data_IF_887334435436
#
_entry.id   IF_887334435436
#
_cell.length_a   1.000
_cell.length_b   1.000
_cell.length_c   1.000
_cell.angle_alpha   90.00
_cell.angle_beta   90.00
_cell.angle_gamma   90.00
#
_symmetry.space_group_name_H-M   'P 1'
#
loop_
_entity.id
_entity.type
_entity.pdbx_description
1 polymer ?
#
# COMPACT_ATOMS: atom_id res chain seq x y z
N UNK A 1 -0.58 27.09 6.25
CA UNK A 1 0.24 25.98 6.75
C UNK A 1 1.47 26.89 6.71
N UNK A 2 2.66 26.50 7.92
CA UNK A 2 4.05 27.48 8.08
C UNK A 2 5.08 27.38 7.30
N UNK A 3 5.38 28.69 6.77
CA UNK A 3 6.10 28.69 5.16
C UNK A 3 7.83 28.31 5.62
N UNK A 4 8.14 26.58 5.13
CA UNK A 4 9.40 26.41 5.86
C UNK A 4 10.15 26.53 4.39
N UNK A 5 11.49 26.31 4.93
CA UNK A 5 12.09 26.71 3.58
C UNK A 5 12.23 25.20 2.89
N UNK A 6 11.92 25.14 1.73
CA UNK A 6 11.89 23.60 1.10
C UNK A 6 12.60 22.53 1.02
N UNK A 7 14.58 23.53 0.89
CA UNK A 7 15.52 22.81 0.68
C UNK A 7 15.97 22.16 1.92
N UNK A 8 15.46 22.77 2.98
CA UNK A 8 15.67 22.04 4.47
C UNK A 8 14.58 21.16 4.92
N UNK A 9 13.32 21.39 4.32
CA UNK A 9 12.90 20.77 4.89
C UNK A 9 12.91 19.11 4.26
N UNK A 10 12.93 19.35 2.58
CA UNK A 10 13.51 18.38 1.53
C UNK A 10 14.87 17.49 2.27
N UNK A 11 15.42 17.93 3.21
CA UNK A 11 16.72 17.30 4.08
C UNK A 11 16.65 16.53 4.85
N UNK A 12 15.62 17.20 5.69
CA UNK A 12 14.74 16.28 7.15
C UNK A 12 14.06 15.01 6.57
N UNK A 13 13.14 15.37 5.78
CA UNK A 13 12.60 14.40 4.77
C UNK A 13 13.54 13.25 4.54
N UNK A 14 14.90 13.58 3.96
CA UNK A 14 15.42 12.39 3.12
C UNK A 14 16.15 11.43 4.14
N UNK A 15 16.45 12.36 5.24
CA UNK A 15 17.04 11.64 6.43
C UNK A 15 16.13 10.90 6.97
N UNK A 16 14.83 11.53 7.51
CA UNK A 16 13.82 10.35 8.22
C UNK A 16 13.80 8.99 7.47
N UNK A 17 13.76 9.14 5.81
CA UNK A 17 13.58 8.00 4.93
C UNK A 17 14.31 7.12 5.04
N UNK A 18 15.99 7.50 4.99
CA UNK A 18 17.01 6.81 5.53
C UNK A 18 16.88 5.98 6.84
N UNK A 19 16.53 6.78 7.54
CA UNK A 19 16.40 6.36 8.86
C UNK A 19 15.23 4.93 8.87
N UNK A 20 14.37 5.01 8.23
CA UNK A 20 13.07 4.02 8.41
C UNK A 20 13.36 2.80 8.33
N UNK A 21 13.71 2.48 7.17
CA UNK A 21 14.42 1.26 7.46
C UNK A 21 15.37 0.44 7.97
N UNK A 22 15.93 1.20 8.76
CA UNK A 22 17.03 0.32 9.90
C UNK A 22 16.14 0.20 11.02
N UNK A 23 14.49 0.44 11.28
CA UNK A 23 13.89 0.06 12.64
C UNK A 23 13.53 -1.09 12.70
N UNK A 24 14.00 -1.76 11.66
CA UNK A 24 13.73 -3.61 11.44
C UNK A 24 11.95 -3.54 11.86
N UNK A 25 11.31 -4.90 12.53
CA UNK A 25 10.02 -5.01 13.06
C UNK A 25 9.59 -4.31 13.62
N UNK A 26 10.32 -3.31 14.40
CA UNK A 26 9.42 -2.58 15.75
C UNK A 26 9.56 -1.09 14.88
N UNK A 27 8.23 -0.98 14.58
CA UNK A 27 7.51 0.42 13.45
C UNK A 27 7.19 1.08 14.64
N UNK A 28 7.37 0.93 16.13
CA UNK A 28 6.37 1.74 16.93
C UNK A 28 4.44 2.45 16.74
N UNK A 29 3.99 3.01 17.72
CA UNK A 29 2.78 3.78 17.21
C UNK A 29 3.37 5.12 16.38
N UNK A 30 3.11 4.73 15.13
CA UNK A 30 3.75 6.36 14.29
C UNK A 30 2.46 6.90 13.92
N UNK A 31 1.15 6.66 14.05
CA UNK A 31 0.02 7.33 14.36
C UNK A 31 -1.15 7.12 15.09
N UNK A 32 -1.69 8.09 15.92
CA UNK A 32 -2.52 8.54 16.62
C UNK A 32 -2.82 9.44 17.24
N UNK A 33 -3.40 9.39 18.77
CA UNK A 33 -3.49 10.73 19.40
C UNK A 33 -2.05 10.64 19.97
N UNK A 34 -1.55 11.88 20.97
CA UNK A 34 -0.75 12.20 21.38
C UNK A 34 -0.13 11.68 22.47
N UNK A 35 -1.52 10.85 23.15
CA UNK A 35 -0.98 9.68 24.35
C UNK A 35 -0.71 8.16 23.83
N UNK A 36 -0.64 8.31 22.27
CA UNK A 36 -0.70 6.69 22.18
C UNK A 36 0.72 6.49 21.01
N UNK A 37 1.18 7.74 20.21
CA UNK A 37 2.23 7.35 19.66
C UNK A 37 3.63 7.60 20.50
N UNK A 38 4.42 6.85 19.61
CA UNK A 38 5.96 7.16 20.22
C UNK A 38 6.49 8.35 19.67
N UNK A 39 6.95 9.22 20.56
CA UNK A 39 7.34 10.10 19.58
C UNK A 39 8.85 10.48 18.19
N UNK A 40 9.37 9.55 18.50
CA UNK A 40 10.44 9.07 17.71
C UNK A 40 9.61 8.68 16.26
N UNK A 41 8.66 7.46 16.49
CA UNK A 41 8.08 6.72 15.45
C UNK A 41 7.46 7.47 14.49
N UNK A 42 6.80 8.75 15.30
CA UNK A 42 5.54 9.16 14.96
C UNK A 42 6.65 10.43 13.95
N UNK A 43 7.49 11.22 13.97
CA UNK A 43 8.85 11.70 13.65
C UNK A 43 8.69 11.05 12.10
N UNK A 44 9.26 9.97 12.33
CA UNK A 44 9.38 9.27 11.18
C UNK A 44 8.44 8.62 10.21
N UNK A 45 7.11 8.36 11.25
CA UNK A 45 5.80 8.16 10.27
C UNK A 45 5.26 9.49 9.39
N UNK A 46 5.57 10.63 10.34
CA UNK A 46 5.14 11.96 9.43
C UNK A 46 5.55 12.04 8.04
N UNK A 47 6.63 11.62 7.89
CA UNK A 47 7.90 12.14 6.73
C UNK A 47 7.69 11.10 5.56
N UNK A 48 7.44 9.86 6.11
CA UNK A 48 7.19 8.62 5.70
C UNK A 48 5.83 8.18 4.87
N UNK A 49 4.98 8.72 5.30
CA UNK A 49 3.20 8.00 5.69
C UNK A 49 2.28 9.13 6.06
N UNK A 50 2.55 10.40 4.97
CA UNK A 50 1.68 10.87 5.12
C UNK A 50 0.00 10.66 4.82
N UNK A 51 -0.49 10.81 5.97
CA UNK A 51 -2.16 10.99 6.25
C UNK A 51 -2.42 9.30 6.95
N UNK A 52 -1.42 8.91 7.57
CA UNK A 52 -1.03 7.26 8.31
C UNK A 52 -2.00 7.23 9.07
N UNK A 53 -3.17 6.44 9.46
CA UNK A 53 -3.81 5.79 10.32
C UNK A 53 -3.11 5.30 11.50
N UNK A 54 -3.74 5.34 13.28
CA UNK A 54 -3.30 4.38 13.57
C UNK A 54 -3.76 2.96 13.40
N UNK A 55 -3.23 2.00 13.46
CA UNK A 55 -3.01 0.40 13.36
C UNK A 55 -4.51 -0.04 13.03
N UNK A 56 -5.42 0.44 14.44
CA UNK A 56 -6.55 -0.23 14.57
C UNK A 56 -7.73 0.62 13.43
N UNK A 57 -7.42 1.51 12.69
CA UNK A 57 -8.31 2.36 12.10
C UNK A 57 -7.52 2.13 10.74
N UNK A 58 -6.48 1.60 10.08
CA UNK A 58 -5.64 1.03 8.66
C UNK A 58 -4.54 0.91 9.06
N UNK A 59 -4.28 -0.57 8.74
CA UNK A 59 -3.21 -1.02 8.12
C UNK A 59 -2.40 -0.86 6.71
N UNK A 60 -1.54 -0.45 6.28
CA UNK A 60 -0.73 -0.35 4.72
C UNK A 60 0.28 -1.61 5.03
N UNK A 61 -0.18 -2.30 3.64
CA UNK A 61 1.24 -3.50 2.99
C UNK A 61 1.36 -2.86 2.18
N UNK A 62 3.18 -2.46 1.84
CA UNK A 62 3.74 -2.44 0.37
C UNK A 62 4.56 -3.73 -0.08
N UNK A 63 4.20 -3.57 -1.16
CA UNK A 63 5.15 -4.80 -2.14
C UNK A 63 5.72 -4.20 -3.30
N UNK A 64 7.13 -4.81 -3.16
CA UNK A 64 8.09 -4.51 -4.31
C UNK A 64 7.88 -5.91 -5.00
N UNK A 65 7.37 -6.34 -6.36
CA UNK A 65 7.39 -7.26 -7.23
C UNK A 65 8.46 -7.73 -7.07
N UNK A 66 8.48 -9.18 -7.76
CA UNK A 66 10.20 -9.28 -8.87
C UNK A 66 9.74 -9.37 -10.12
N UNK A 67 11.06 -9.40 -11.29
CA UNK A 67 10.19 -9.18 -12.31
C UNK A 67 9.54 -7.86 -13.24
N UNK A 68 10.24 -6.66 -12.40
CA UNK A 68 9.57 -5.91 -12.01
C UNK A 68 9.85 -4.51 -13.36
N UNK A 69 9.39 -4.86 -14.67
CA UNK A 69 10.26 -4.36 -15.65
C UNK A 69 8.80 -3.86 -17.04
N UNK A 70 7.84 -3.44 -15.98
CA UNK A 70 6.61 -2.58 -16.33
C UNK A 70 6.04 -3.69 -17.37
N UNK A 71 6.15 -5.03 -17.78
CA UNK A 71 5.63 -5.45 -18.67
C UNK A 71 5.15 -6.99 -18.11
N UNK A 72 5.59 -7.95 -17.33
CA UNK A 72 5.64 -8.75 -16.64
C UNK A 72 4.46 -9.16 -15.76
N UNK A 73 3.20 -9.88 -15.98
CA UNK A 73 2.02 -9.56 -16.04
C UNK A 73 2.39 -10.31 -14.39
N UNK A 74 1.30 -9.73 -13.19
CA UNK A 74 1.49 -10.99 -11.77
C UNK A 74 -0.32 -10.64 -11.35
N UNK A 75 -0.44 -11.27 -10.39
CA UNK A 75 -1.86 -11.37 -10.00
C UNK A 75 -1.71 -11.45 -8.50
N UNK A 76 -2.39 -10.56 -8.33
CA UNK A 76 -2.80 -11.07 -6.01
C UNK A 76 -4.44 -11.53 -6.28
N UNK A 77 -4.10 -12.96 -5.42
CA UNK A 77 -5.73 -13.46 -5.60
C UNK A 77 -5.88 -13.11 -3.81
N UNK A 78 -7.08 -12.44 -3.18
CA UNK A 78 -7.30 -12.80 -1.76
C UNK A 78 -8.47 -12.86 -1.46
N UNK A 79 -8.50 -13.71 -0.24
CA UNK A 79 -10.18 -14.04 0.20
C UNK A 79 -10.25 -13.91 1.54
N UNK A 80 -11.49 -13.76 2.06
CA UNK A 80 -11.61 -14.10 3.59
C UNK A 80 -10.80 -12.87 4.32
N UNK A 81 -10.81 -11.47 4.19
CA UNK A 81 -9.68 -10.57 4.85
C UNK A 81 -10.45 -9.85 5.52
N UNK A 82 -9.85 -10.27 6.90
CA UNK A 82 -10.19 -9.64 8.19
C UNK A 82 -10.53 -8.13 8.22
N UNK A 83 -11.35 -7.61 7.91
CA UNK A 83 -11.34 -6.22 7.67
C UNK A 83 -13.21 -6.03 8.06
N UNK A 84 -13.47 -5.12 8.71
CA UNK A 84 -15.00 -4.07 9.39
C UNK A 84 -15.06 -3.57 8.62
N UNK A 85 -14.24 -2.92 7.68
CA UNK A 85 -14.70 -1.97 6.77
C UNK A 85 -14.45 -2.49 5.36
N UNK A 86 -12.97 -1.65 4.74
CA UNK A 86 -12.98 -2.54 3.18
C UNK A 86 -11.07 -2.79 2.83
N UNK A 87 -11.33 -3.50 2.13
CA UNK A 87 -9.69 -3.76 1.44
C UNK A 87 -9.82 -2.57 0.12
N UNK A 88 -8.40 -1.91 -0.21
CA UNK A 88 -8.03 -1.93 -1.13
C UNK A 88 -6.58 -2.15 -1.83
N UNK A 89 -6.95 -2.07 -3.13
CA UNK A 89 -4.75 -2.22 -3.55
C UNK A 89 -4.87 -0.96 -4.80
N UNK A 90 -3.85 -0.78 -4.36
CA UNK A 90 -3.06 0.91 -5.06
C UNK A 90 -1.52 0.61 -6.15
N UNK A 91 -1.41 1.10 -7.14
CA UNK A 91 0.01 0.72 -8.14
C UNK A 91 0.45 2.00 -7.87
N UNK A 92 1.31 2.10 -7.65
CA UNK A 92 2.26 3.93 -7.65
C UNK A 92 3.74 3.34 -8.87
N UNK A 93 4.36 3.96 -9.31
CA UNK A 93 5.25 4.17 -9.75
C UNK A 93 6.74 4.51 -9.08
N UNK A 94 7.95 3.82 -9.74
CA UNK A 94 9.37 3.96 -8.89
C UNK A 94 9.46 4.94 -8.09
N UNK A 95 8.33 6.18 -8.04
CA UNK A 95 8.86 7.54 -7.73
C UNK A 95 7.67 7.38 -6.11
N UNK A 96 6.85 6.63 -6.09
CA UNK A 96 5.51 6.52 -5.61
C UNK A 96 4.37 7.29 -5.91
N UNK A 97 4.22 7.56 -7.02
CA UNK A 97 3.08 8.18 -7.64
C UNK A 97 2.61 7.64 -8.05
N UNK A 98 0.96 7.73 -8.49
CA UNK A 98 0.00 7.87 -9.48
C UNK A 98 0.87 7.80 -10.75
N UNK A 99 0.52 6.51 -11.95
CA UNK A 99 0.97 7.00 -13.17
C UNK A 99 -0.01 6.91 -14.38
N UNK A 100 0.25 7.91 -14.86
CA UNK A 100 -0.82 8.51 -15.74
C UNK A 100 -0.86 7.32 -16.57
N UNK A 101 -2.35 6.58 -16.63
CA UNK A 101 -2.46 5.60 -17.98
C UNK A 101 -3.90 5.33 -19.12
N UNK A 102 -3.99 4.93 -19.87
CA UNK A 102 -5.09 5.21 -20.46
C UNK A 102 -6.29 4.68 -19.95
N UNK A 103 -6.32 4.06 -19.23
CA UNK A 103 -7.52 2.96 -18.68
C UNK A 103 -8.24 4.24 -17.47
N UNK A 104 -7.39 5.00 -16.81
CA UNK A 104 -7.62 6.29 -15.42
C UNK A 104 -7.74 5.00 -14.56
N UNK A 105 -6.86 3.68 -14.39
CA UNK A 105 -7.06 2.94 -13.68
C UNK A 105 -6.11 2.40 -12.52
N UNK A 106 -5.93 3.17 -11.47
CA UNK A 106 -4.35 3.74 -10.30
C UNK A 106 -5.02 2.82 -8.81
N UNK A 107 -6.22 2.36 -8.55
CA UNK A 107 -6.89 1.18 -7.43
C UNK A 107 -7.65 0.25 -7.66
N UNK A 108 -8.03 -0.54 -6.79
CA UNK A 108 -9.27 -1.65 -6.67
C UNK A 108 -9.70 -1.73 -5.24
N UNK A 109 -10.83 -1.94 -4.90
CA UNK A 109 -11.40 -2.48 -3.35
C UNK A 109 -12.31 -3.84 -4.10
N UNK A 110 -12.85 -3.96 -2.90
CA UNK A 110 -14.31 -5.16 -2.72
C UNK A 110 -15.21 -4.30 -2.73
N UNK A 111 -15.25 -3.21 -2.52
CA UNK A 111 -16.78 -2.57 -3.21
C UNK A 111 -17.32 -2.54 -4.88
N UNK A 112 -15.58 -2.10 -5.61
CA UNK A 112 -15.92 -1.70 -6.98
C UNK A 112 -15.33 -3.12 -7.52
N UNK A 113 -14.50 -4.08 -7.05
CA UNK A 113 -13.61 -5.54 -7.96
C UNK A 113 -15.08 -6.49 -7.95
N UNK A 114 -14.71 -7.20 -8.84
CA UNK A 114 -15.63 -8.22 -9.26
C UNK A 114 -14.77 -9.45 -8.85
N UNK A 115 -16.00 -10.14 -7.72
CA UNK A 115 -15.41 -11.31 -7.02
C UNK A 115 -15.42 -12.55 -8.13
N UNK A 116 -14.58 -13.43 -7.89
CA UNK A 116 -14.60 -15.00 -8.31
C UNK A 116 -16.01 -15.70 -7.90
N UNK A 117 -16.04 -16.86 -8.62
CA UNK A 117 -17.01 -17.89 -8.07
C UNK A 117 -17.20 -18.04 -7.03
N UNK A 118 -15.72 -18.17 -6.42
CA UNK A 118 -15.51 -18.56 -4.80
C UNK A 118 -15.58 -17.75 -4.05
N UNK A 119 -15.74 -16.48 -4.20
CA UNK A 119 -15.43 -15.25 -3.29
C UNK A 119 -14.85 -14.34 -3.28
N UNK A 120 -13.65 -14.97 -3.92
CA UNK A 120 -12.05 -14.85 -3.93
C UNK A 120 -11.95 -13.40 -4.57
N UNK A 121 -11.09 -12.33 -4.54
CA UNK A 121 -10.63 -11.54 -5.41
C UNK A 121 -9.67 -11.82 -6.02
N UNK A 122 -9.10 -11.63 -7.15
CA UNK A 122 -8.31 -11.46 -8.20
C UNK A 122 -7.76 -10.11 -8.87
N UNK A 123 -6.58 -9.87 -8.11
CA UNK A 123 -6.32 -8.57 -8.89
C UNK A 123 -5.49 -8.81 -10.19
N UNK A 124 -5.17 -8.27 -11.38
CA UNK A 124 -4.19 -8.37 -11.92
C UNK A 124 -3.46 -7.20 -12.27
N UNK A 125 -2.07 -7.05 -12.62
CA UNK A 125 -0.93 -5.83 -12.86
C UNK A 125 -0.79 -6.29 -14.50
N UNK A 126 -0.41 -5.58 -14.89
CA UNK A 126 -0.24 -5.49 -16.25
C UNK A 126 -1.18 -6.08 -17.30
N UNK A 127 -0.61 -6.20 -18.48
CA UNK A 127 -1.30 -6.52 -19.44
C UNK A 127 -3.06 -6.32 -19.84
N UNK A 128 -3.30 -5.19 -19.30
CA UNK A 128 -4.66 -4.53 -18.60
C UNK A 128 -4.84 -3.71 -20.29
N UNK A 129 -6.38 -4.54 -20.37
CA UNK A 129 -7.25 -3.80 -21.65
C UNK A 129 -8.50 -3.57 -21.27
N UNK A 130 -9.11 -2.66 -22.21
CA UNK A 130 -10.43 -2.30 -22.18
C UNK A 130 -10.92 -3.65 -21.61
N UNK A 131 -11.55 -3.36 -20.50
CA UNK A 131 -13.20 -4.78 -20.24
C UNK A 131 -12.48 -5.85 -19.37
N UNK A 132 -10.57 -5.38 -19.33
CA UNK A 132 -10.10 -6.86 -18.54
C UNK A 132 -10.87 -6.21 -17.19
N UNK A 133 -11.53 -7.35 -16.61
CA UNK A 133 -12.06 -6.90 -14.99
C UNK A 133 -10.19 -7.07 -13.99
N UNK A 134 -10.83 -5.50 -13.04
CA UNK A 134 -9.68 -5.82 -11.84
C UNK A 134 -8.25 -6.18 -12.27
N UNK A 135 -7.92 -4.78 -13.13
CA UNK A 135 -6.95 -5.13 -14.05
C UNK A 135 -6.24 -3.68 -13.51
N UNK A 136 -4.98 -3.31 -13.29
CA UNK A 136 -4.29 -2.15 -13.00
C UNK A 136 -2.88 -2.68 -13.68
N UNK A 137 -3.22 -1.36 -14.57
CA UNK A 137 -1.62 -0.67 -15.28
C UNK A 137 -0.32 -0.76 -14.49
N UNK A 138 0.92 -1.44 -14.99
CA UNK A 138 1.84 -1.37 -14.30
C UNK A 138 2.39 -0.69 -15.03
N UNK A 139 3.73 0.11 -14.95
CA UNK A 139 5.39 0.62 -15.12
C UNK A 139 6.51 -0.08 -14.40
N UNK A 140 7.74 0.17 -15.32
CA UNK A 140 8.95 0.13 -14.63
C UNK A 140 9.10 0.29 -13.34
N UNK A 141 9.76 -0.59 -12.21
CA UNK A 141 9.63 -0.18 -10.99
C UNK A 141 8.68 0.17 -9.98
N UNK A 142 7.47 -0.54 -10.19
CA UNK A 142 6.52 -0.21 -9.93
C UNK A 142 6.23 -0.98 -8.48
N UNK A 143 5.27 -0.55 -7.78
CA UNK A 143 5.08 -1.15 -6.19
C UNK A 143 3.25 -1.04 -6.15
N UNK A 144 2.95 -1.85 -5.66
CA UNK A 144 1.70 -1.70 -4.65
C UNK A 144 1.15 -1.29 -3.39
N UNK A 145 0.78 -0.65 -2.87
CA UNK A 145 0.04 -0.74 -1.35
C UNK A 145 -1.36 -1.29 -1.41
N UNK A 146 -1.42 -2.57 -0.12
CA UNK A 146 -2.82 -2.54 0.09
C UNK A 146 -2.75 -1.95 1.80
N UNK A 147 -3.87 -1.74 1.72
CA UNK A 147 -4.96 -0.50 2.79
C UNK A 147 -5.94 -1.58 3.35
N UNK A 148 -5.70 -2.18 4.89
CA UNK A 148 -6.88 -2.89 5.14
C UNK A 148 -7.58 -2.09 6.22
N UNK A 149 -8.62 -1.31 5.87
CA UNK A 149 -9.43 -0.52 6.98
C UNK A 149 -10.41 -1.46 7.83
N UNK A 150 -10.05 -0.66 9.06
CA UNK A 150 -10.66 -1.17 10.41
C UNK A 150 -10.59 -3.02 10.34
N UNK A 151 -8.86 -3.27 10.37
CA UNK A 151 -8.30 -4.29 10.53
C UNK A 151 -9.13 -5.11 11.65
N UNK A 152 -9.33 -6.83 11.72
CA UNK A 152 -9.46 -6.92 12.61
C UNK A 152 -8.19 -7.40 13.51
N UNK A 153 -8.26 -8.20 14.74
CA UNK A 153 -6.97 -8.85 15.60
C UNK A 153 -6.08 -9.44 14.70
N UNK A 154 -7.00 -10.71 13.72
CA UNK A 154 -6.27 -11.66 12.92
C UNK A 154 -5.20 -10.91 12.13
N UNK A 155 -5.60 -9.45 11.98
CA UNK A 155 -4.29 -8.89 11.07
C UNK A 155 -3.24 -8.59 12.22
N UNK A 156 -3.50 -7.99 13.13
CA UNK A 156 -3.20 -7.23 14.23
C UNK A 156 -1.91 -8.32 14.51
N UNK A 157 -2.32 -9.11 15.34
CA UNK A 157 -1.84 -10.10 16.14
C UNK A 157 -0.89 -11.06 14.68
N UNK A 158 -0.84 -10.67 13.30
CA UNK A 158 -0.16 -11.66 12.35
C UNK A 158 -1.00 -13.21 12.49
N UNK A 159 -1.94 -13.41 12.89
CA UNK A 159 -3.17 -15.04 12.18
C UNK A 159 -2.92 -14.69 11.44
N UNK A 160 -3.50 -13.77 10.25
CA UNK A 160 -4.00 -13.48 9.10
C UNK A 160 -2.61 -12.99 8.51
N UNK A 161 -2.45 -13.40 7.08
CA UNK A 161 -1.20 -12.80 6.44
C UNK A 161 -1.93 -12.65 4.68
N UNK A 162 -2.07 -11.65 4.53
CA UNK A 162 -1.49 -11.17 3.11
C UNK A 162 -1.29 -12.10 2.04
N UNK A 163 -1.78 -12.52 1.09
CA UNK A 163 -1.25 -12.94 -0.15
C UNK A 163 0.01 -12.06 -0.91
N UNK A 164 0.91 -12.39 -1.22
CA UNK A 164 1.99 -11.37 -2.29
C UNK A 164 1.42 -11.39 -3.66
N UNK A 165 1.65 -10.76 -4.37
CA UNK A 165 1.29 -10.74 -6.30
C UNK A 165 2.14 -11.88 -6.46
N UNK A 166 1.60 -12.76 -7.68
CA UNK A 166 2.67 -14.15 -8.65
C UNK A 166 3.09 -13.52 -9.35
N UNK A 167 4.13 -13.99 -10.10
CA UNK A 167 3.77 -14.03 -11.86
C UNK A 167 2.55 -14.27 -11.92
N UNK A 168 2.30 -13.34 -13.00
CA UNK A 168 0.85 -14.49 -13.74
C UNK A 168 1.61 -15.49 -15.21
N UNK A 169 1.29 -16.62 -14.92
CA UNK A 169 1.15 -17.66 -16.32
C UNK A 169 0.86 -17.03 -17.50
#
# INVERSE_FOLDING_TARGET
MPDWDPVSQGKVRDALNALAPLRGDDKGAMFGTRAEVDPVAHLIGTAIGWGGNPDYAAVYKSFYPKDNDGKTVHKLTVKDVPVDGFWSVSVYNAKGFFEKNDLNAYSLNNLTARPNSDGSFTVQFGGCREGTPNCLPIVEGWNYTVRLYRPRKEILDGGWKLPEAQRGN
#
